data_IF_085886823757
#
_entry.id   IF_085886823757
#
_cell.length_a   1.000
_cell.length_b   1.000
_cell.length_c   1.000
_cell.angle_alpha   90.00
_cell.angle_beta   90.00
_cell.angle_gamma   90.00
#
_symmetry.space_group_name_H-M   'P 1'
#
loop_
_entity.id
_entity.type
_entity.pdbx_description
1 polymer ?
#
# COMPACT_ATOMS: atom_id res chain seq x y z
N UNK A 1 -28.49 -13.81 15.30
CA UNK A 1 -27.20 -13.34 15.95
C UNK A 1 -25.95 -14.60 15.21
N UNK A 2 -25.54 -13.29 14.38
CA UNK A 2 -24.00 -14.06 13.58
C UNK A 2 -22.79 -14.14 14.26
N UNK A 3 -22.53 -15.23 13.47
CA UNK A 3 -21.32 -15.36 14.89
C UNK A 3 -19.77 -15.04 13.54
N UNK A 4 -19.06 -14.28 14.00
CA UNK A 4 -17.94 -14.29 12.93
C UNK A 4 -16.26 -14.51 14.05
N UNK A 5 -15.33 -15.27 13.30
CA UNK A 5 -14.16 -15.73 13.54
C UNK A 5 -13.30 -14.41 13.17
N UNK A 6 -11.87 -13.94 14.04
CA UNK A 6 -11.18 -13.17 13.35
C UNK A 6 -10.11 -13.75 12.93
N UNK A 7 -8.99 -14.56 11.92
CA UNK A 7 -7.98 -14.99 11.24
C UNK A 7 -6.62 -14.61 12.10
N UNK A 8 -7.67 -12.74 12.43
CA UNK A 8 -5.90 -12.06 12.54
C UNK A 8 -6.18 -10.78 12.81
N UNK A 9 -5.70 -9.91 14.11
CA UNK A 9 -6.29 -9.09 14.81
C UNK A 9 -7.11 -7.61 13.81
N UNK A 10 -8.25 -8.01 14.10
CA UNK A 10 -8.56 -6.55 13.28
C UNK A 10 -8.70 -5.43 13.95
N UNK A 11 -8.51 -4.22 13.69
CA UNK A 11 -8.47 -2.79 14.51
C UNK A 11 -10.37 -3.04 15.61
N UNK A 12 -10.28 -2.82 16.64
CA UNK A 12 -10.81 -2.57 17.31
C UNK A 12 -12.21 -1.61 17.03
N UNK A 13 -11.39 -0.18 16.46
CA UNK A 13 -12.55 0.70 15.83
C UNK A 13 -13.53 -0.03 14.39
N UNK A 14 -13.34 -0.75 13.69
CA UNK A 14 -13.78 -1.33 12.71
C UNK A 14 -14.63 -2.43 13.33
N UNK A 15 -14.43 -3.35 14.48
CA UNK A 15 -15.41 -4.43 14.85
C UNK A 15 -16.29 -3.48 15.81
N UNK A 16 -15.92 -3.06 16.14
CA UNK A 16 -16.75 -1.73 17.10
C UNK A 16 -18.53 -1.05 16.53
N UNK A 17 -18.20 -1.70 14.89
CA UNK A 17 -19.01 -0.92 14.03
C UNK A 17 -20.23 -2.06 13.90
N UNK A 18 -20.26 -3.57 15.05
CA UNK A 18 -20.87 -4.50 14.88
C UNK A 18 -21.78 -3.71 15.80
N UNK A 19 -23.38 -4.65 15.55
CA UNK A 19 -24.30 -4.65 16.56
C UNK A 19 -24.31 -5.82 17.21
N UNK A 20 -25.71 -5.73 18.31
CA UNK A 20 -25.85 -6.93 19.08
C UNK A 20 -26.20 -8.23 18.26
N UNK A 21 -26.53 -7.65 16.97
CA UNK A 21 -26.52 -9.21 16.14
C UNK A 21 -25.64 -10.13 15.82
N UNK A 22 -24.43 -9.42 15.88
CA UNK A 22 -23.12 -9.94 15.25
C UNK A 22 -22.19 -10.29 16.94
N UNK A 23 -22.18 -11.72 16.88
CA UNK A 23 -21.24 -12.11 18.13
C UNK A 23 -19.45 -12.39 17.18
N UNK A 24 -18.25 -11.74 17.87
CA UNK A 24 -17.38 -12.64 17.73
C UNK A 24 -16.87 -13.92 18.97
N UNK A 25 -16.41 -15.11 17.87
CA UNK A 25 -15.95 -16.47 18.66
C UNK A 25 -14.90 -16.32 18.60
N UNK A 26 -14.02 -17.36 19.42
CA UNK A 26 -12.80 -17.42 19.01
C UNK A 26 -12.36 -18.72 18.67
N UNK A 27 -13.73 -19.87 18.62
CA UNK A 27 -13.66 -21.05 17.66
C UNK A 27 -13.58 -20.75 16.23
N UNK A 28 -13.86 -21.57 15.23
CA UNK A 28 -13.81 -21.29 13.75
C UNK A 28 -14.88 -21.88 13.64
N UNK A 29 -15.87 -23.49 14.15
CA UNK A 29 -16.88 -23.82 14.06
C UNK A 29 -17.93 -23.02 14.68
N UNK A 30 -18.74 -23.40 13.83
CA UNK A 30 -20.18 -22.79 14.05
C UNK A 30 -20.59 -21.88 13.72
N UNK A 31 -18.91 -20.58 12.65
CA UNK A 31 -18.90 -19.44 12.73
C UNK A 31 -19.32 -19.39 11.29
N UNK A 32 -20.59 -18.53 11.43
CA UNK A 32 -21.10 -17.43 10.15
C UNK A 32 -19.88 -17.19 8.93
N UNK A 33 -19.23 -15.88 10.03
CA UNK A 33 -18.05 -15.29 8.96
C UNK A 33 -16.88 -14.93 9.30
N UNK A 34 -16.20 -15.24 8.09
CA UNK A 34 -14.38 -14.86 8.61
C UNK A 34 -13.90 -13.68 8.42
N UNK A 35 -13.36 -12.81 9.44
CA UNK A 35 -12.70 -11.65 8.87
C UNK A 35 -10.85 -11.83 9.26
N UNK A 36 -10.26 -11.13 7.90
CA UNK A 36 -9.11 -12.15 7.97
C UNK A 36 -8.17 -10.72 7.06
N UNK A 37 -6.86 -11.17 7.12
CA UNK A 37 -5.98 -9.46 7.05
C UNK A 37 -4.86 -10.72 5.99
N UNK A 38 -3.76 -11.33 6.31
CA UNK A 38 -2.74 -12.16 5.84
C UNK A 38 -2.90 -13.42 6.43
N UNK A 39 -3.63 -13.95 7.03
CA UNK A 39 -3.75 -15.58 7.25
C UNK A 39 -4.00 -16.15 6.10
N UNK A 40 -3.10 -17.11 5.31
CA UNK A 40 -3.26 -17.82 3.91
C UNK A 40 -4.33 -18.96 4.96
N UNK A 41 -5.29 -18.99 3.68
CA UNK A 41 -6.29 -19.71 4.11
C UNK A 41 -6.61 -21.10 3.30
N UNK A 42 -5.57 -21.75 2.43
CA UNK A 42 -5.31 -22.46 0.95
C UNK A 42 -5.57 -24.11 1.53
N UNK A 43 -4.91 -24.03 2.84
CA UNK A 43 -4.85 -25.33 3.60
C UNK A 43 -5.94 -25.80 4.81
N UNK A 44 -6.78 -24.17 4.45
CA UNK A 44 -7.82 -24.34 5.62
C UNK A 44 -9.29 -25.38 5.35
N UNK A 45 -9.55 -25.95 6.44
CA UNK A 45 -11.45 -26.78 5.78
C UNK A 45 -11.98 -25.80 6.71
N UNK A 46 -12.53 -25.30 5.68
CA UNK A 46 -13.91 -24.17 6.43
C UNK A 46 -14.95 -24.77 6.70
N UNK A 47 -15.59 -24.65 7.78
CA UNK A 47 -16.86 -25.30 8.54
C UNK A 47 -17.88 -24.70 7.05
N UNK A 48 -18.78 -25.91 7.03
CA UNK A 48 -20.24 -25.59 6.20
C UNK A 48 -21.00 -24.71 6.50
N UNK A 49 -21.06 -23.74 8.30
CA UNK A 49 -21.75 -22.67 8.41
C UNK A 49 -21.27 -21.50 7.95
N UNK A 50 -19.74 -21.83 7.26
CA UNK A 50 -19.26 -20.07 6.63
C UNK A 50 -20.05 -20.16 5.54
N UNK A 51 -20.36 -18.62 5.38
CA UNK A 51 -21.07 -18.01 4.09
C UNK A 51 -20.10 -17.18 4.00
N UNK A 52 -19.84 -16.42 4.48
CA UNK A 52 -19.09 -14.73 3.99
C UNK A 52 -17.38 -15.39 4.51
N UNK A 53 -16.52 -14.28 3.95
CA UNK A 53 -14.74 -14.04 4.08
C UNK A 53 -15.17 -12.45 3.77
N UNK A 54 -14.46 -11.82 4.52
CA UNK A 54 -14.34 -10.66 4.66
C UNK A 54 -12.93 -10.14 4.69
N UNK A 55 -12.20 -10.01 3.86
CA UNK A 55 -10.32 -9.48 3.71
C UNK A 55 -10.22 -8.18 4.10
N UNK A 56 -9.92 -7.25 5.04
CA UNK A 56 -9.26 -6.42 5.72
C UNK A 56 -8.06 -6.08 4.71
N UNK A 57 -7.87 -5.72 3.16
CA UNK A 57 -7.14 -5.34 2.18
C UNK A 57 -7.45 -5.72 0.75
N UNK A 58 -6.49 -5.14 -0.17
CA UNK A 58 -6.90 -5.00 -1.66
C UNK A 58 -6.87 -6.77 -2.24
N UNK A 59 -5.86 -7.07 -2.03
CA UNK A 59 -5.37 -8.68 -2.81
C UNK A 59 -6.31 -9.57 -2.00
N UNK A 60 -6.49 -10.54 -2.70
CA UNK A 60 -7.10 -11.97 -2.07
C UNK A 60 -6.29 -13.28 -2.15
N UNK A 61 -5.02 -13.06 -2.73
CA UNK A 61 -4.13 -14.22 -3.05
C UNK A 61 -4.06 -15.45 -1.94
N UNK A 62 -4.39 -14.64 -0.64
CA UNK A 62 -4.28 -15.69 0.66
C UNK A 62 -5.56 -16.72 1.07
N UNK A 63 -6.80 -16.25 0.15
CA UNK A 63 -7.94 -16.87 0.14
C UNK A 63 -8.14 -17.95 -1.21
N UNK A 64 -8.54 -19.29 -1.02
CA UNK A 64 -9.07 -19.72 -2.13
C UNK A 64 -10.03 -19.57 -2.88
N UNK A 65 -10.36 -18.77 -3.48
CA UNK A 65 -11.63 -18.01 -3.79
C UNK A 65 -12.35 -18.72 -4.81
N UNK A 66 -11.62 -19.83 -5.48
CA UNK A 66 -12.28 -20.87 -6.57
C UNK A 66 -13.07 -21.47 -5.25
N UNK A 67 -12.04 -22.28 -4.85
CA UNK A 67 -13.07 -23.03 -3.67
C UNK A 67 -13.97 -22.77 -3.00
N UNK A 68 -13.68 -21.19 -2.19
CA UNK A 68 -14.93 -20.63 -1.56
C UNK A 68 -16.08 -20.64 -2.76
N UNK A 69 -16.32 -20.30 -3.98
CA UNK A 69 -17.31 -20.01 -4.94
C UNK A 69 -17.93 -21.42 -5.27
N UNK A 70 -17.19 -22.38 -4.82
CA UNK A 70 -17.74 -23.75 -5.19
C UNK A 70 -18.78 -23.79 -4.07
N UNK A 71 -18.18 -23.95 -2.55
CA UNK A 71 -19.03 -23.70 -1.41
C UNK A 71 -20.43 -22.70 -1.48
N UNK A 72 -20.88 -22.10 -2.03
CA UNK A 72 -21.54 -20.83 -2.08
C UNK A 72 -21.14 -19.49 -0.92
N UNK A 73 -19.45 -19.22 -0.35
CA UNK A 73 -18.62 -18.75 0.34
C UNK A 73 -18.91 -17.43 -0.38
N UNK A 74 -19.00 -16.35 -0.31
CA UNK A 74 -18.92 -15.26 -0.62
C UNK A 74 -17.62 -14.43 -0.03
N UNK A 75 -16.73 -13.94 -0.81
CA UNK A 75 -15.91 -13.47 -0.99
C UNK A 75 -15.82 -12.22 -0.85
N UNK A 76 -15.45 -10.90 0.51
CA UNK A 76 -15.01 -9.35 -0.08
C UNK A 76 -13.83 -9.37 0.37
N UNK A 77 -13.47 -8.10 -0.37
CA UNK A 77 -11.71 -7.10 0.02
C UNK A 77 -12.70 -5.77 0.26
N UNK A 78 -10.89 -5.00 0.25
CA UNK A 78 -11.47 -3.82 0.83
C UNK A 78 -10.23 -2.65 -0.13
N UNK A 79 -10.60 -3.00 -1.36
CA UNK A 79 -9.34 -2.19 -2.45
C UNK A 79 -9.96 -0.62 -1.90
N UNK A 80 -8.01 -0.06 -2.17
CA UNK A 80 -8.13 1.54 -1.55
C UNK A 80 -7.72 1.63 -0.59
N UNK A 81 -8.57 0.93 0.48
CA UNK A 81 -8.28 1.61 1.79
C UNK A 81 -7.65 1.93 2.42
N UNK A 82 -6.30 1.50 1.90
CA UNK A 82 -4.95 1.70 2.80
C UNK A 82 -3.94 2.11 2.13
N UNK A 83 -4.37 2.67 0.72
CA UNK A 83 -3.75 3.45 -0.38
C UNK A 83 -3.13 4.66 -0.15
N UNK A 84 -3.63 5.66 0.53
CA UNK A 84 -3.12 6.73 1.34
C UNK A 84 -1.56 6.32 2.08
N UNK A 85 -1.97 5.89 3.03
CA UNK A 85 -0.99 5.43 3.94
C UNK A 85 0.10 4.61 3.58
N UNK A 86 0.10 4.07 2.64
CA UNK A 86 1.24 3.23 1.60
C UNK A 86 1.73 4.43 0.39
N UNK A 87 0.74 5.40 0.07
CA UNK A 87 1.69 6.29 -0.82
C UNK A 87 2.37 7.15 0.02
N UNK A 88 1.81 7.63 1.31
CA UNK A 88 2.86 8.33 2.65
C UNK A 88 4.24 7.85 2.40
N UNK A 89 3.92 6.03 3.14
CA UNK A 89 4.99 5.57 3.23
C UNK A 89 6.22 5.13 2.43
N UNK A 90 5.80 5.63 1.26
CA UNK A 90 6.83 5.90 -0.49
C UNK A 90 7.42 6.91 -0.45
N UNK A 91 6.46 8.09 -0.23
CA UNK A 91 7.26 8.95 -0.33
C UNK A 91 8.43 9.26 0.90
N UNK A 92 8.19 9.13 1.99
CA UNK A 92 8.77 9.05 3.00
C UNK A 92 10.43 8.18 2.42
N UNK A 93 10.35 6.86 2.60
CA UNK A 93 11.11 6.30 1.70
C UNK A 93 12.16 6.35 0.77
N UNK A 94 11.03 7.52 -0.51
CA UNK A 94 12.09 7.62 -1.20
C UNK A 94 13.05 9.41 -0.77
N UNK A 95 12.76 10.04 0.56
CA UNK A 95 13.05 11.14 0.76
C UNK A 95 14.32 10.46 1.34
N UNK A 96 14.25 9.22 2.40
CA UNK A 96 15.17 8.74 3.48
C UNK A 96 15.83 8.00 2.46
N UNK A 97 15.65 7.64 1.69
CA UNK A 97 16.85 6.94 0.19
C UNK A 97 17.68 8.08 -0.45
N UNK A 98 17.09 9.55 -0.94
CA UNK A 98 17.79 10.55 -1.44
C UNK A 98 18.46 11.31 -0.14
N UNK A 99 18.76 10.98 1.17
CA UNK A 99 18.97 11.38 2.28
C UNK A 99 19.61 10.42 3.20
N UNK A 100 20.52 10.92 3.40
CA UNK A 100 20.72 9.85 4.82
C UNK A 100 20.57 10.44 5.93
N UNK A 101 18.81 10.87 6.47
CA UNK A 101 18.54 11.22 7.31
C UNK A 101 18.74 10.16 8.85
N UNK A 102 18.80 9.19 8.06
CA UNK A 102 18.66 8.22 9.54
C UNK A 102 20.44 8.10 10.16
N UNK A 103 21.49 8.28 9.24
CA UNK A 103 22.81 8.33 9.72
C UNK A 103 22.85 9.70 10.64
N UNK A 104 22.54 10.62 10.08
CA UNK A 104 21.81 12.40 10.48
C UNK A 104 21.69 11.92 11.89
N UNK A 105 20.16 11.09 12.01
CA UNK A 105 19.74 11.18 13.66
C UNK A 105 20.69 10.24 14.03
N UNK A 106 20.96 8.80 14.04
CA UNK A 106 22.17 7.92 14.94
C UNK A 106 23.47 8.61 14.97
N UNK A 107 24.05 9.93 14.36
CA UNK A 107 25.16 10.55 14.40
C UNK A 107 24.57 11.43 15.55
N UNK A 108 23.78 12.05 15.55
CA UNK A 108 22.88 12.87 16.51
C UNK A 108 22.73 12.39 17.97
N UNK A 109 22.07 11.48 18.10
CA UNK A 109 22.12 10.43 18.83
C UNK A 109 23.58 10.18 19.57
N UNK A 110 24.90 9.81 19.27
CA UNK A 110 25.81 9.50 19.92
C UNK A 110 26.84 10.61 20.04
N UNK A 111 26.68 11.41 19.60
CA UNK A 111 27.62 12.93 19.97
C UNK A 111 26.28 13.87 20.51
N UNK A 112 25.31 14.18 20.92
CA UNK A 112 24.72 15.14 21.72
C UNK A 112 25.14 15.57 23.30
N UNK A 113 25.98 14.67 23.74
CA UNK A 113 26.30 15.44 24.77
C UNK A 113 27.91 15.49 24.98
N UNK A 114 28.71 16.16 24.02
CA UNK A 114 29.60 17.16 23.16
C UNK A 114 29.44 18.38 23.85
N UNK A 115 30.19 19.54 24.29
CA UNK A 115 30.24 20.56 24.67
C UNK A 115 30.24 21.61 23.59
N UNK A 116 31.09 21.05 22.37
CA UNK A 116 31.18 21.92 20.95
C UNK A 116 30.38 21.10 19.85
N UNK A 117 29.01 20.50 20.59
CA UNK A 117 28.34 20.16 19.38
C UNK A 117 27.78 20.82 17.96
N UNK A 118 27.96 22.15 18.15
CA UNK A 118 27.46 22.99 16.81
C UNK A 118 28.50 22.83 16.13
N UNK A 119 29.78 23.14 17.01
CA UNK A 119 30.59 23.00 15.44
C UNK A 119 31.47 21.67 14.90
N UNK A 120 30.88 20.61 15.86
CA UNK A 120 31.58 19.60 15.43
C UNK A 120 30.31 19.28 14.22
N UNK A 121 28.70 19.91 14.42
CA UNK A 121 27.69 19.46 13.63
C UNK A 121 28.61 20.19 12.01
N UNK A 122 28.75 21.20 11.84
CA UNK A 122 29.17 22.13 10.81
C UNK A 122 29.81 21.34 10.27
N UNK A 123 31.25 21.18 10.45
CA UNK A 123 32.53 20.41 10.24
C UNK A 123 31.69 18.86 9.65
N UNK A 124 30.76 18.47 10.04
CA UNK A 124 30.52 17.04 9.93
C UNK A 124 29.36 17.02 9.00
N UNK A 125 28.32 17.33 8.67
CA UNK A 125 26.59 17.57 8.47
C UNK A 125 27.05 17.12 6.84
N UNK A 126 28.52 17.14 6.11
CA UNK A 126 28.73 16.74 4.57
C UNK A 126 28.44 14.86 4.46
N UNK A 127 28.95 14.38 5.68
CA UNK A 127 28.64 13.30 5.14
C UNK A 127 27.08 12.82 5.18
N UNK A 128 26.38 13.72 5.55
CA UNK A 128 24.81 13.37 5.47
C UNK A 128 24.18 14.10 4.08
N UNK A 129 25.06 14.59 3.27
CA UNK A 129 24.73 15.36 2.16
C UNK A 129 24.18 14.52 1.46
N UNK A 130 22.81 14.39 0.77
CA UNK A 130 22.07 13.76 0.04
C UNK A 130 22.19 14.77 -1.34
N UNK A 131 20.94 14.10 -2.19
CA UNK A 131 20.39 14.10 -3.32
C UNK A 131 18.84 14.89 -3.30
N UNK A 132 18.25 15.61 -4.07
CA UNK A 132 16.74 16.47 -4.54
C UNK A 132 16.17 15.61 -5.40
N UNK A 133 15.17 14.99 -5.36
CA UNK A 133 13.88 14.39 -5.71
C UNK A 133 13.38 15.23 -7.27
N UNK A 134 13.83 16.62 -6.99
CA UNK A 134 13.08 17.25 -7.88
C UNK A 134 14.08 17.14 -9.41
N UNK A 135 13.44 17.03 -10.35
CA UNK A 135 14.13 16.73 -12.06
C UNK A 135 14.45 15.01 -11.67
N UNK A 136 14.17 14.10 -10.97
CA UNK A 136 14.92 12.36 -10.90
C UNK A 136 13.34 12.28 -11.57
N UNK A 137 13.84 10.95 -12.48
CA UNK A 137 12.92 10.10 -12.96
C UNK A 137 12.42 9.05 -12.00
N UNK A 138 11.17 8.99 -12.30
CA UNK A 138 10.03 8.18 -11.17
C UNK A 138 9.56 7.08 -12.21
N UNK A 139 9.70 5.80 -11.64
CA UNK A 139 9.38 4.40 -13.01
C UNK A 139 8.61 4.06 -11.84
N UNK A 140 6.74 3.39 -12.26
CA UNK A 140 5.61 3.47 -11.48
C UNK A 140 5.35 1.95 -11.99
N UNK A 141 5.29 1.32 -11.79
CA UNK A 141 4.74 -0.60 -12.63
C UNK A 141 3.23 -0.89 -11.61
N UNK A 142 2.29 -0.87 -12.04
CA UNK A 142 0.79 -0.64 -11.67
C UNK A 142 0.17 0.78 -11.50
N UNK A 143 -0.60 1.13 -12.27
CA UNK A 143 -1.51 2.33 -12.37
C UNK A 143 -2.61 2.13 -11.02
N UNK A 144 -2.74 1.08 -10.42
CA UNK A 144 -3.80 1.20 -9.26
C UNK A 144 -3.78 2.14 -8.37
N UNK A 145 -4.96 1.84 -7.25
CA UNK A 145 -5.23 3.03 -6.08
C UNK A 145 -3.86 3.61 -5.81
N UNK A 146 -3.18 2.99 -5.47
CA UNK A 146 -1.76 3.62 -4.79
C UNK A 146 -0.80 4.10 -5.74
N UNK A 147 -0.63 3.18 -6.53
CA UNK A 147 0.26 3.63 -8.21
C UNK A 147 -0.05 4.86 -8.91
N UNK A 148 -1.66 5.27 -8.82
CA UNK A 148 -1.97 6.65 -9.16
C UNK A 148 -1.63 7.73 -8.45
N UNK A 149 -1.48 7.49 -7.05
CA UNK A 149 -1.43 8.85 -6.00
C UNK A 149 -0.13 8.56 -5.76
N UNK A 150 0.79 8.07 -5.33
CA UNK A 150 2.07 7.97 -5.72
C UNK A 150 2.56 9.48 -6.79
N UNK A 151 1.97 8.62 -8.23
CA UNK A 151 2.47 9.33 -9.87
C UNK A 151 2.51 10.67 -9.30
N UNK A 152 0.80 11.09 -8.94
CA UNK A 152 0.35 12.54 -8.49
C UNK A 152 1.21 13.35 -7.26
N UNK A 153 1.47 13.12 -6.52
CA UNK A 153 2.44 12.98 -5.12
C UNK A 153 4.03 13.36 -5.47
N UNK A 154 4.55 12.62 -6.40
CA UNK A 154 5.66 12.70 -6.82
C UNK A 154 5.71 13.34 -8.18
N UNK A 155 5.06 13.76 -9.01
CA UNK A 155 4.93 15.16 -9.92
C UNK A 155 4.73 16.48 -8.98
N UNK A 156 3.82 16.21 -8.30
CA UNK A 156 3.96 17.71 -7.61
C UNK A 156 5.29 17.75 -6.45
N UNK A 157 6.17 17.05 -6.56
CA UNK A 157 7.50 17.25 -5.55
C UNK A 157 8.37 17.30 -7.06
N UNK A 158 8.00 18.13 -8.02
CA UNK A 158 8.64 17.98 -9.03
C UNK A 158 9.47 17.22 -10.35
N UNK A 159 8.98 15.83 -9.28
CA UNK A 159 9.69 13.85 -10.02
C UNK A 159 9.06 14.48 -12.03
N UNK A 160 10.20 13.95 -12.66
CA UNK A 160 9.72 13.70 -14.05
C UNK A 160 9.03 11.90 -13.66
N UNK A 161 8.02 11.66 -13.90
CA UNK A 161 6.72 10.14 -13.61
C UNK A 161 6.91 9.64 -14.74
N UNK A 162 6.96 8.31 -15.09
CA UNK A 162 6.46 7.35 -15.74
C UNK A 162 5.85 6.17 -15.30
N UNK A 163 4.59 5.86 -15.70
CA UNK A 163 4.04 4.58 -15.06
C UNK A 163 4.02 3.36 -16.34
N UNK A 164 3.55 2.47 -16.23
CA UNK A 164 3.70 1.10 -16.63
C UNK A 164 2.62 0.32 -16.04
N UNK A 165 1.19 -0.50 -16.80
CA UNK A 165 0.39 -0.80 -16.26
C UNK A 165 -0.34 -1.46 -17.21
N UNK A 166 -0.27 -2.73 -17.76
CA UNK A 166 -0.94 -3.53 -18.95
C UNK A 166 -2.50 -3.59 -18.63
N UNK A 167 -3.43 -3.30 -17.57
CA UNK A 167 -4.54 -3.61 -17.67
C UNK A 167 -5.26 -2.04 -17.60
N UNK A 168 -4.67 -1.28 -17.35
CA UNK A 168 -5.14 -0.13 -17.34
C UNK A 168 -5.26 0.64 -18.84
N UNK A 169 -6.99 0.90 -19.20
CA UNK A 169 -7.26 1.97 -20.36
C UNK A 169 -6.98 3.12 -19.94
N UNK A 170 -6.97 4.25 -21.18
CA UNK A 170 -6.89 5.74 -20.97
C UNK A 170 -8.38 5.80 -20.26
N UNK A 171 -9.16 5.73 -20.89
CA UNK A 171 -10.39 5.88 -20.16
C UNK A 171 -10.81 5.45 -18.69
N UNK A 172 -9.95 4.70 -18.38
CA UNK A 172 -10.19 4.30 -16.86
C UNK A 172 -9.84 5.71 -16.04
N UNK A 173 -9.05 6.21 -16.47
CA UNK A 173 -7.89 7.41 -16.05
C UNK A 173 -8.51 8.47 -15.93
N UNK A 174 -10.07 8.64 -16.27
CA UNK A 174 -11.00 9.83 -16.27
C UNK A 174 -11.82 10.19 -14.87
N UNK A 175 -12.18 8.32 -13.99
CA UNK A 175 -12.61 8.85 -13.49
C UNK A 175 -11.95 9.13 -11.76
N UNK A 176 -10.94 9.00 -11.52
CA UNK A 176 -9.88 8.52 -10.57
C UNK A 176 -8.91 9.77 -10.49
N UNK A 177 -9.22 11.22 -10.88
CA UNK A 177 -8.82 12.42 -10.88
C UNK A 177 -6.76 12.33 -11.36
N UNK A 178 -6.54 11.41 -12.03
CA UNK A 178 -5.53 11.53 -12.02
C UNK A 178 -5.34 12.35 -13.48
N UNK A 179 -4.59 13.31 -13.59
CA UNK A 179 -4.11 14.41 -13.94
C UNK A 179 -2.49 13.79 -14.94
N UNK A 180 -3.24 13.12 -16.17
CA UNK A 180 -1.95 12.67 -17.04
C UNK A 180 -2.12 13.99 -18.41
N UNK A 181 -0.56 14.55 -17.96
CA UNK A 181 -0.25 15.61 -18.50
C UNK A 181 -0.10 15.25 -20.58
N UNK A 182 -0.38 15.82 -21.04
CA UNK A 182 -0.68 15.19 -22.69
C UNK A 182 0.95 15.33 -23.31
N UNK A 183 1.50 14.82 -23.27
CA UNK A 183 2.89 14.69 -24.24
C UNK A 183 3.84 14.14 -23.84
N UNK A 184 4.50 12.84 -24.35
CA UNK A 184 5.68 12.22 -24.33
C UNK A 184 5.66 10.64 -24.47
N UNK A 185 5.89 10.34 -25.74
CA UNK A 185 6.23 8.97 -25.93
C UNK A 185 7.52 8.30 -25.62
N UNK A 186 7.82 7.58 -24.63
CA UNK A 186 8.58 6.34 -24.56
C UNK A 186 8.34 5.19 -24.49
N UNK A 187 9.09 5.09 -25.99
CA UNK A 187 8.72 3.49 -26.11
C UNK A 187 9.76 2.60 -25.94
N UNK A 188 9.35 1.64 -24.71
CA UNK A 188 9.85 0.33 -24.70
C UNK A 188 9.51 -0.89 -25.63
N UNK A 189 10.81 -1.52 -25.69
CA UNK A 189 10.84 -2.50 -26.84
C UNK A 189 9.67 -3.97 -26.46
N UNK A 190 8.86 -3.58 -27.40
CA UNK A 190 8.11 -5.20 -27.45
C UNK A 190 7.27 -5.93 -25.94
N UNK A 191 6.14 -5.67 -25.51
CA UNK A 191 5.52 -6.10 -25.15
C UNK A 191 4.05 -5.25 -24.76
N UNK A 192 3.04 -5.98 -25.01
CA UNK A 192 1.55 -4.98 -24.97
C UNK A 192 1.24 -4.31 -23.76
N UNK A 193 2.33 -3.33 -23.16
CA UNK A 193 1.84 -2.64 -22.15
C UNK A 193 2.37 -1.22 -22.60
N UNK A 194 1.30 -0.36 -22.52
CA UNK A 194 1.56 0.98 -22.50
C UNK A 194 2.47 2.07 -21.40
N UNK A 195 3.15 2.88 -22.07
CA UNK A 195 4.37 3.55 -21.11
C UNK A 195 3.64 5.08 -20.94
N UNK A 196 3.25 5.63 -19.98
CA UNK A 196 2.33 6.52 -20.01
C UNK A 196 3.64 7.42 -18.99
N UNK A 197 3.98 8.59 -19.93
CA UNK A 197 4.84 9.95 -19.33
C UNK A 197 3.53 10.85 -18.23
N UNK A 198 3.95 10.85 -17.27
CA UNK A 198 3.56 12.20 -16.08
C UNK A 198 4.28 13.21 -16.33
N UNK A 199 3.88 14.41 -16.93
CA UNK A 199 4.47 15.92 -16.30
C UNK A 199 3.81 16.51 -15.48
#
# INVERSE_FOLDING_TARGET
MFQYHCLNPIAEKGLGLFDEDYKKTEELEGTDAILVRSAKMHDMELPESVKVIARAGAGVNNIPVKDCAEKGIVVFNTPGANANGVKELVLAGMLLASRDIVGGIEWVAKEKDQEDIDKLAEKQKKQFAGCEIMGKKLGIIGLGAIGAMVANAASALGMEVYGYDPYISIMASHDQRVLFPQKGKVSLPNHRGRVIPFR
#
